data_IF_114783878724
#
_entry.id   IF_114783878724
#
_cell.length_a   1.000
_cell.length_b   1.000
_cell.length_c   1.000
_cell.angle_alpha   90.00
_cell.angle_beta   90.00
_cell.angle_gamma   90.00
#
_symmetry.space_group_name_H-M   'P 1'
#
loop_
_entity.id
_entity.type
_entity.pdbx_description
1 polymer ?
#
# COMPACT_ATOMS: atom_id res chain seq x y z
N UNK A 1 -26.90 49.69 -9.05
CA UNK A 1 -26.76 50.37 -8.08
C UNK A 1 -25.08 49.63 -7.79
N UNK A 2 -24.07 49.90 -8.35
CA UNK A 2 -23.11 50.54 -7.96
C UNK A 2 -22.62 50.31 -6.56
N UNK A 3 -21.70 49.69 -5.78
CA UNK A 3 -19.95 50.69 -5.37
C UNK A 3 -19.32 50.11 -5.24
N UNK A 4 -18.05 50.39 -5.98
CA UNK A 4 -16.46 49.66 -6.13
C UNK A 4 -15.91 50.62 -5.05
N UNK A 5 -14.97 49.61 -4.06
CA UNK A 5 -13.94 50.71 -3.53
C UNK A 5 -12.80 49.93 -3.52
N UNK A 6 -12.04 50.72 -4.00
CA UNK A 6 -10.30 50.03 -4.48
C UNK A 6 -9.75 50.61 -3.42
N UNK A 7 -8.28 50.34 -3.52
CA UNK A 7 -7.24 50.65 -2.20
C UNK A 7 -6.51 49.77 -1.66
N UNK A 8 -5.62 49.47 -1.23
CA UNK A 8 -4.09 50.29 -1.75
C UNK A 8 -3.10 49.30 -1.27
N UNK A 9 -1.70 49.55 -2.46
CA UNK A 9 -0.85 49.07 -2.02
C UNK A 9 -0.15 49.17 -1.39
N UNK A 10 0.79 48.55 -0.56
CA UNK A 10 2.12 48.88 -0.05
C UNK A 10 3.43 48.04 -0.66
N UNK A 11 3.84 48.04 -1.11
CA UNK A 11 5.66 47.94 -0.99
C UNK A 11 6.29 48.08 0.18
N UNK A 12 7.19 47.12 0.74
CA UNK A 12 8.36 47.34 1.29
C UNK A 12 9.32 46.17 0.74
N UNK A 13 10.45 46.70 -0.01
CA UNK A 13 11.86 46.38 -0.30
C UNK A 13 12.74 46.26 0.93
N UNK A 14 13.22 45.06 1.66
CA UNK A 14 15.08 45.23 2.03
C UNK A 14 15.35 44.21 1.95
N UNK A 15 16.77 44.86 1.17
CA UNK A 15 17.65 43.85 1.06
C UNK A 15 18.36 44.34 1.72
N UNK A 16 19.33 42.53 2.43
CA UNK A 16 20.68 43.02 3.07
C UNK A 16 21.22 41.42 3.04
N UNK A 17 22.46 42.08 2.23
CA UNK A 17 23.54 41.16 1.42
C UNK A 17 24.65 40.86 2.99
N UNK A 18 24.80 39.73 3.04
CA UNK A 18 26.36 39.69 3.64
C UNK A 18 27.07 38.12 3.68
N UNK A 19 28.55 38.66 2.82
CA UNK A 19 29.02 37.73 2.60
C UNK A 19 29.78 36.32 3.65
N UNK A 20 30.52 35.61 3.04
CA UNK A 20 31.62 34.49 3.24
C UNK A 20 32.56 34.99 4.21
N UNK A 21 33.33 33.91 4.65
CA UNK A 21 34.08 32.76 3.88
C UNK A 21 34.34 31.98 5.09
N UNK A 22 34.32 30.38 4.36
CA UNK A 22 35.43 29.44 3.86
C UNK A 22 36.34 28.91 4.71
N UNK A 23 36.36 27.62 4.55
CA UNK A 23 37.55 27.16 5.56
C UNK A 23 37.78 25.44 4.76
N UNK A 24 39.05 25.32 4.22
CA UNK A 24 39.13 23.97 3.33
C UNK A 24 39.24 23.24 4.35
N UNK A 25 39.39 21.56 4.86
CA UNK A 25 40.65 20.78 5.00
C UNK A 25 40.12 19.27 4.25
N UNK A 26 41.21 19.32 3.51
CA UNK A 26 41.30 17.48 2.52
C UNK A 26 41.37 16.66 4.01
N UNK A 27 41.20 15.18 3.59
CA UNK A 27 41.60 14.51 4.60
C UNK A 27 41.10 13.13 3.84
N UNK A 28 42.68 12.54 2.79
CA UNK A 28 42.02 11.88 1.84
C UNK A 28 43.03 10.44 2.71
N UNK A 29 42.41 9.31 2.86
CA UNK A 29 43.34 7.65 2.83
C UNK A 29 42.15 6.62 2.48
N UNK A 30 42.86 6.57 1.10
CA UNK A 30 42.91 4.92 0.65
C UNK A 30 43.07 3.55 1.52
N UNK A 31 42.69 2.70 1.85
CA UNK A 31 43.10 1.25 1.43
C UNK A 31 41.99 0.58 0.74
N UNK A 32 42.06 0.07 -0.02
CA UNK A 32 41.79 -1.31 -0.88
C UNK A 32 43.62 -1.75 -0.62
N UNK A 33 43.67 -3.22 -1.15
CA UNK A 33 42.95 -4.64 -1.82
C UNK A 33 43.44 -5.60 -1.07
N UNK A 34 42.29 -6.50 -1.36
CA UNK A 34 43.09 -8.09 -2.27
C UNK A 34 42.33 -8.87 -1.40
N UNK A 35 41.61 -10.18 -1.46
CA UNK A 35 41.55 -11.11 -2.70
C UNK A 35 42.19 -12.14 -2.22
N UNK A 36 41.36 -13.52 -2.67
CA UNK A 36 41.28 -15.11 -3.42
C UNK A 36 41.44 -15.63 -2.01
N UNK A 37 40.29 -16.82 -2.13
CA UNK A 37 41.00 -18.03 -2.65
C UNK A 37 39.42 -19.29 -2.82
N UNK A 38 38.45 -19.37 -3.88
CA UNK A 38 39.29 -20.86 -4.36
C UNK A 38 38.90 -22.06 -3.19
N UNK A 39 37.41 -22.89 -3.78
CA UNK A 39 37.74 -24.32 -3.22
C UNK A 39 36.06 -25.56 -3.29
N UNK A 40 36.16 -25.77 -4.41
CA UNK A 40 35.73 -26.91 -4.30
C UNK A 40 36.56 -28.25 -4.86
N UNK A 41 36.19 -29.43 -4.24
CA UNK A 41 35.48 -30.12 -5.14
C UNK A 41 34.24 -31.24 -4.61
N UNK A 42 33.92 -31.21 -5.34
CA UNK A 42 33.28 -32.89 -5.99
C UNK A 42 33.06 -34.12 -5.46
N UNK A 43 32.20 -34.85 -5.89
CA UNK A 43 31.86 -36.43 -5.76
C UNK A 43 30.97 -36.69 -4.08
N UNK A 44 29.88 -37.83 -4.34
CA UNK A 44 30.11 -39.37 -5.42
C UNK A 44 28.28 -39.44 -5.10
N UNK A 45 28.11 -40.14 -6.81
CA UNK A 45 26.85 -40.56 -6.90
C UNK A 45 26.22 -42.10 -6.19
N UNK A 46 25.29 -42.55 -5.34
CA UNK A 46 24.58 -43.52 -5.21
C UNK A 46 23.22 -44.13 -5.18
N UNK A 47 23.06 -44.97 -6.08
CA UNK A 47 22.29 -45.45 -6.98
C UNK A 47 21.49 -46.40 -5.75
N UNK A 48 20.50 -46.56 -5.94
CA UNK A 48 19.63 -47.77 -5.29
C UNK A 48 18.27 -47.34 -5.33
N UNK A 49 17.26 -48.61 -6.14
CA UNK A 49 16.03 -48.81 -6.10
C UNK A 49 14.86 -49.03 -5.28
N UNK A 50 13.68 -49.07 -6.20
CA UNK A 50 13.15 -48.85 -5.69
C UNK A 50 12.31 -50.25 -5.12
N UNK A 51 10.83 -50.62 -4.67
CA UNK A 51 10.44 -51.00 -5.19
C UNK A 51 8.82 -51.20 -4.64
N UNK A 52 7.91 -51.12 -5.28
CA UNK A 52 6.39 -50.68 -5.34
C UNK A 52 5.79 -51.55 -4.39
N UNK A 53 4.80 -51.31 -3.57
CA UNK A 53 3.40 -52.13 -2.81
C UNK A 53 2.31 -51.35 -2.42
N UNK A 54 1.48 -51.91 -3.19
CA UNK A 54 -0.18 -51.38 -3.39
C UNK A 54 -0.92 -51.75 -2.38
N UNK A 55 -1.66 -50.95 -1.67
CA UNK A 55 -3.07 -51.88 -1.15
C UNK A 55 -3.95 -50.61 -1.12
N UNK A 56 -5.23 -50.54 -1.30
CA UNK A 56 -6.13 -49.31 -1.67
C UNK A 56 -7.15 -49.45 0.49
N UNK A 57 -7.54 -48.78 0.43
CA UNK A 57 -8.25 -48.48 1.99
C UNK A 57 -9.05 -47.45 1.85
N UNK A 58 -9.77 -47.09 1.64
CA UNK A 58 -10.79 -45.83 1.87
C UNK A 58 -11.65 -46.73 2.67
N UNK A 59 -12.11 -45.64 3.64
CA UNK A 59 -13.43 -45.54 3.84
C UNK A 59 -14.00 -43.95 4.30
N UNK A 60 -14.68 -43.54 3.66
CA UNK A 60 -15.88 -42.15 3.38
C UNK A 60 -16.00 -41.78 5.11
N UNK A 61 -15.57 -40.63 5.45
CA UNK A 61 -15.75 -39.73 6.30
C UNK A 61 -16.71 -38.37 6.68
N UNK A 62 -17.84 -38.53 5.60
CA UNK A 62 -18.51 -36.97 5.37
C UNK A 62 -18.60 -36.48 6.79
N UNK A 63 -17.85 -35.67 7.03
CA UNK A 63 -18.03 -34.90 8.03
C UNK A 63 -18.04 -32.99 7.43
N UNK A 64 -18.92 -33.01 6.62
CA UNK A 64 -19.56 -31.68 6.50
C UNK A 64 -19.39 -30.92 7.46
N UNK A 65 -18.83 -30.15 7.68
CA UNK A 65 -19.33 -28.88 9.22
C UNK A 65 -17.49 -28.25 8.30
N UNK A 66 -17.22 -27.96 7.04
CA UNK A 66 -16.58 -26.70 6.95
C UNK A 66 -17.51 -25.38 7.17
N UNK A 67 -17.68 -24.70 8.31
CA UNK A 67 -18.13 -23.42 7.81
C UNK A 67 -16.81 -22.51 6.94
N UNK A 68 -18.09 -21.99 5.48
CA UNK A 68 -17.06 -21.91 4.63
C UNK A 68 -16.22 -20.83 4.91
N UNK A 69 -14.86 -20.97 5.12
CA UNK A 69 -14.12 -20.33 5.64
C UNK A 69 -13.81 -19.64 4.07
N UNK A 70 -14.39 -18.39 4.08
CA UNK A 70 -14.35 -17.54 3.27
C UNK A 70 -13.02 -17.12 2.69
N UNK A 71 -12.34 -17.25 1.39
CA UNK A 71 -11.33 -16.81 0.73
C UNK A 71 -11.09 -14.80 1.75
N UNK A 72 -9.98 -14.61 1.36
CA UNK A 72 -9.51 -13.21 2.06
C UNK A 72 -8.43 -12.78 1.17
N UNK A 73 -8.54 -11.19 1.03
CA UNK A 73 -8.28 -10.38 -0.05
C UNK A 73 -7.49 -9.29 0.89
N UNK A 74 -6.06 -9.14 0.29
CA UNK A 74 -5.73 -8.08 0.80
C UNK A 74 -5.45 -7.23 -0.24
N UNK A 75 -6.23 -6.02 -0.60
CA UNK A 75 -6.27 -5.18 -1.79
C UNK A 75 -5.26 -3.48 -1.41
N UNK A 76 -4.24 -3.05 -2.07
CA UNK A 76 -3.79 -2.71 -2.00
C UNK A 76 -3.30 -1.38 -2.80
N UNK A 77 -2.81 -0.01 -2.86
CA UNK A 77 -2.16 0.74 -3.77
C UNK A 77 -0.84 1.05 -2.61
N UNK A 78 0.47 1.47 -3.38
CA UNK A 78 1.14 1.84 -3.05
C UNK A 78 2.17 2.55 -3.92
N UNK A 79 2.66 3.35 -4.17
CA UNK A 79 3.20 4.50 -5.08
C UNK A 79 5.01 4.48 -4.77
N UNK A 80 5.44 4.13 -3.54
CA UNK A 80 6.57 4.13 -2.90
C UNK A 80 7.07 2.64 -2.28
N UNK A 81 6.27 1.36 -2.26
CA UNK A 81 6.41 0.24 -1.23
C UNK A 81 6.02 0.46 -0.26
N UNK A 82 5.89 1.63 0.84
CA UNK A 82 5.19 1.71 1.93
C UNK A 82 4.13 1.02 2.56
N UNK A 83 2.99 1.30 1.77
CA UNK A 83 1.32 0.73 2.08
C UNK A 83 1.55 -1.00 1.64
N UNK A 84 2.44 -1.33 0.24
CA UNK A 84 2.85 -2.32 -0.04
C UNK A 84 3.59 -3.91 1.20
N UNK A 85 4.50 -3.14 1.96
CA UNK A 85 5.33 -3.91 2.99
C UNK A 85 4.21 -3.95 3.91
N UNK A 86 3.19 -2.99 4.41
CA UNK A 86 2.21 -3.67 5.34
C UNK A 86 1.28 -4.30 4.73
N UNK A 87 0.99 -4.57 3.39
CA UNK A 87 -0.27 -5.23 2.59
C UNK A 87 0.34 -6.32 3.06
N UNK A 88 1.86 -6.98 2.43
CA UNK A 88 2.25 -8.17 2.34
C UNK A 88 2.51 -8.85 3.92
N UNK A 89 2.34 -8.11 4.90
CA UNK A 89 2.45 -8.27 6.00
C UNK A 89 0.87 -9.26 6.53
N UNK A 90 -0.27 -8.49 6.52
CA UNK A 90 -1.51 -8.50 6.67
C UNK A 90 -1.64 -9.83 5.87
N UNK A 91 -1.24 -10.17 4.66
CA UNK A 91 -1.31 -11.31 3.94
C UNK A 91 -0.84 -12.57 4.49
N UNK A 92 0.32 -12.47 4.82
CA UNK A 92 0.84 -13.15 5.45
C UNK A 92 0.57 -14.28 7.39
N UNK A 93 -0.04 -12.49 7.54
CA UNK A 93 -0.57 -12.94 9.06
C UNK A 93 -1.94 -14.05 8.47
N UNK A 94 -2.70 -13.56 7.76
CA UNK A 94 -4.55 -13.71 7.56
C UNK A 94 -4.28 -15.03 6.61
N UNK A 95 -3.23 -15.67 5.75
CA UNK A 95 -2.95 -16.47 4.39
C UNK A 95 -4.00 -16.21 3.35
N UNK A 96 -3.95 -14.68 3.47
CA UNK A 96 -4.59 -13.80 2.18
C UNK A 96 -3.98 -13.75 0.94
N UNK A 97 -5.08 -13.74 -0.06
CA UNK A 97 -4.32 -13.30 -1.35
C UNK A 97 -4.10 -11.72 -1.33
N UNK A 98 -3.08 -11.58 -2.30
CA UNK A 98 -2.59 -10.09 -2.75
C UNK A 98 -3.03 -9.31 -4.27
N UNK A 99 -3.59 -8.55 -3.99
CA UNK A 99 -3.93 -7.53 -5.28
C UNK A 99 -3.20 -5.84 -5.24
N UNK A 100 -2.45 -5.87 -5.90
CA UNK A 100 -1.83 -4.98 -6.02
C UNK A 100 -2.48 -3.46 -7.15
N UNK A 101 -3.13 -2.60 -6.75
CA UNK A 101 -4.14 -1.64 -7.71
C UNK A 101 -2.84 -0.80 -8.16
N UNK A 102 -2.49 -1.14 -9.35
CA UNK A 102 -1.35 0.13 -10.39
C UNK A 102 -2.10 0.91 -10.78
N UNK A 103 -1.49 2.31 -10.57
CA UNK A 103 -1.76 3.45 -12.19
C UNK A 103 -1.72 3.02 -13.25
N UNK A 104 -2.63 2.94 -14.31
CA UNK A 104 -2.64 3.23 -15.72
C UNK A 104 -1.09 3.85 -16.45
N UNK A 105 -0.67 5.00 -15.62
CA UNK A 105 0.56 5.69 -15.60
C UNK A 105 1.24 5.66 -14.44
N UNK A 106 1.99 4.90 -14.11
CA UNK A 106 3.24 5.05 -12.89
C UNK A 106 3.56 6.61 -12.30
N UNK A 107 3.12 6.66 -10.81
CA UNK A 107 3.78 7.80 -10.71
C UNK A 107 5.20 8.16 -10.59
N UNK A 108 5.68 8.94 -11.26
CA UNK A 108 7.19 9.49 -11.23
C UNK A 108 7.68 10.44 -9.76
N UNK A 109 8.80 10.23 -9.34
CA UNK A 109 8.92 10.92 -8.47
C UNK A 109 8.53 12.57 -7.99
N UNK A 110 8.37 13.14 -9.48
CA UNK A 110 7.94 14.25 -9.83
C UNK A 110 6.48 14.74 -9.55
N UNK A 111 5.50 13.20 -10.22
CA UNK A 111 4.14 13.70 -9.70
C UNK A 111 3.97 13.20 -7.86
N UNK A 112 4.52 12.66 -7.54
CA UNK A 112 4.73 12.47 -5.57
C UNK A 112 5.01 13.72 -5.16
N UNK A 113 5.71 14.79 -6.03
CA UNK A 113 6.11 15.92 -5.44
C UNK A 113 5.00 17.09 -4.45
N UNK A 114 4.65 17.01 -3.50
CA UNK A 114 3.60 17.37 -2.74
C UNK A 114 4.32 18.79 -2.04
N UNK A 115 5.06 19.55 -2.51
CA UNK A 115 5.45 21.05 -2.63
C UNK A 115 5.30 21.83 -3.52
N UNK A 116 4.59 20.60 -4.82
CA UNK A 116 4.60 21.17 -6.15
C UNK A 116 2.67 21.31 -6.45
N UNK A 117 2.43 22.24 -6.52
CA UNK A 117 1.03 22.66 -6.32
C UNK A 117 0.46 22.32 -7.94
N UNK A 118 1.47 21.88 -8.76
CA UNK A 118 1.30 21.53 -10.15
C UNK A 118 1.32 19.54 -10.46
N UNK A 119 2.08 19.16 -9.33
CA UNK A 119 2.11 18.20 -9.84
C UNK A 119 1.13 17.08 -9.77
N UNK A 120 0.90 16.03 -9.98
CA UNK A 120 0.11 14.73 -10.75
C UNK A 120 -0.72 14.91 -9.51
N UNK A 121 -0.40 14.36 -8.26
CA UNK A 121 -0.76 13.85 -7.00
C UNK A 121 -1.36 15.22 -6.20
N UNK A 122 -0.92 15.96 -6.64
CA UNK A 122 -2.11 17.80 -6.20
C UNK A 122 -2.90 17.36 -6.60
N UNK A 123 -3.20 17.47 -8.03
CA UNK A 123 -3.74 18.22 -8.64
C UNK A 123 -5.25 17.10 -9.15
N UNK A 124 -4.87 15.88 -8.55
CA UNK A 124 -6.22 14.70 -8.41
C UNK A 124 -6.24 15.12 -6.59
N UNK A 125 -5.70 15.24 -5.95
CA UNK A 125 -6.53 15.52 -4.84
C UNK A 125 -7.23 16.42 -4.63
N UNK A 126 -7.22 17.98 -5.42
CA UNK A 126 -7.24 18.79 -5.56
C UNK A 126 -9.10 18.70 -6.06
N UNK A 127 -8.98 17.63 -6.94
CA UNK A 127 -10.51 17.19 -7.93
C UNK A 127 -10.90 16.15 -6.65
N UNK A 128 -11.89 16.73 -6.09
CA UNK A 128 -12.66 15.52 -6.12
C UNK A 128 -13.46 14.36 -7.08
N UNK A 129 -13.71 14.68 -8.08
CA UNK A 129 -13.87 13.89 -9.17
C UNK A 129 -13.11 13.46 -9.84
N UNK A 130 -11.37 13.47 -10.20
CA UNK A 130 -10.73 12.75 -10.48
C UNK A 130 -10.95 11.65 -9.89
N UNK A 131 -10.76 10.54 -11.42
CA UNK A 131 -10.71 9.18 -11.49
C UNK A 131 -9.26 8.95 -12.70
N UNK A 132 -8.60 8.45 -11.75
CA UNK A 132 -6.96 8.15 -12.20
C UNK A 132 -7.16 6.83 -13.05
N UNK A 133 -6.60 6.36 -14.27
CA UNK A 133 -7.13 5.19 -14.39
C UNK A 133 -6.27 3.41 -13.60
N UNK A 134 -6.75 2.53 -13.74
CA UNK A 134 -6.26 1.55 -13.19
C UNK A 134 -5.63 0.59 -13.95
N UNK A 135 -4.13 0.37 -14.13
CA UNK A 135 -3.17 -0.47 -15.08
C UNK A 135 -3.08 -1.75 -14.79
N UNK A 136 -3.61 -2.06 -13.18
CA UNK A 136 -3.81 -3.86 -13.00
C UNK A 136 -4.93 -4.28 -13.50
N UNK A 137 -4.99 -5.95 -13.64
CA UNK A 137 -5.93 -6.42 -14.67
C UNK A 137 -7.79 -6.13 -13.15
N UNK A 138 -9.07 -6.15 -13.63
CA UNK A 138 -9.41 -5.95 -12.93
C UNK A 138 -9.42 -7.18 -12.10
N UNK A 139 -9.72 -7.40 -10.66
CA UNK A 139 -9.91 -8.18 -9.85
C UNK A 139 -11.53 -8.52 -9.55
N UNK A 140 -11.98 -9.76 -9.73
CA UNK A 140 -13.44 -10.73 -9.73
C UNK A 140 -12.84 -10.87 -7.82
N UNK A 141 -14.22 -10.28 -7.18
CA UNK A 141 -14.67 -10.48 -5.60
C UNK A 141 -15.33 -11.88 -5.19
N UNK A 142 -15.79 -12.10 -6.46
CA UNK A 142 -16.36 -13.85 -5.94
C UNK A 142 -15.36 -14.34 -5.02
N UNK A 143 -15.94 -15.02 -3.96
CA UNK A 143 -16.04 -15.82 -3.33
C UNK A 143 -14.73 -15.48 -2.07
N UNK A 144 -14.63 -14.06 -2.15
CA UNK A 144 -13.78 -13.16 -0.73
C UNK A 144 -15.04 -12.87 0.29
N UNK A 145 -14.77 -13.22 1.43
CA UNK A 145 -15.87 -12.69 2.40
C UNK A 145 -15.17 -11.93 3.38
N UNK A 146 -13.77 -11.54 3.07
CA UNK A 146 -12.86 -10.35 3.93
C UNK A 146 -11.77 -9.48 3.08
N UNK A 147 -12.26 -8.71 2.88
CA UNK A 147 -10.86 -7.63 2.23
C UNK A 147 -10.73 -6.60 2.92
N UNK A 148 -9.13 -6.53 2.93
CA UNK A 148 -8.38 -5.42 3.27
C UNK A 148 -8.21 -4.28 2.42
N UNK A 149 -8.47 -3.03 2.46
CA UNK A 149 -8.50 -2.13 1.47
C UNK A 149 -6.74 -1.23 2.21
N UNK A 150 -6.17 -1.09 1.39
CA UNK A 150 -4.74 -0.33 1.64
C UNK A 150 -4.31 0.78 0.97
N UNK A 151 -4.16 1.75 1.48
CA UNK A 151 -3.65 3.36 0.62
C UNK A 151 -2.64 4.01 1.12
N UNK A 152 -1.87 4.83 1.05
CA UNK A 152 -1.15 5.99 1.68
C UNK A 152 -2.30 7.21 1.63
N UNK A 153 -1.92 7.67 3.00
CA UNK A 153 -2.55 8.95 3.12
C UNK A 153 -1.68 9.66 2.21
N UNK A 154 -2.70 10.88 1.21
CA UNK A 154 -1.96 11.78 0.62
C UNK A 154 -2.97 13.03 0.95
N UNK A 155 -2.37 14.27 1.09
CA UNK A 155 -3.27 15.85 1.79
C UNK A 155 -4.41 15.11 2.79
N UNK A 156 -4.12 14.20 3.42
CA UNK A 156 -5.49 14.04 4.81
C UNK A 156 -6.77 13.06 4.20
N UNK A 157 -6.14 12.70 2.89
CA UNK A 157 -7.15 11.71 2.38
C UNK A 157 -6.85 10.64 1.81
N UNK A 158 -7.61 9.42 1.20
CA UNK A 158 -7.35 8.92 0.59
C UNK A 158 -6.61 9.58 -1.22
N UNK A 159 -5.88 8.63 -1.76
CA UNK A 159 -5.23 8.82 -2.90
C UNK A 159 -6.72 8.92 -3.91
N UNK A 160 -7.04 9.24 -5.17
CA UNK A 160 -8.37 9.64 -5.84
C UNK A 160 -8.06 7.97 -6.90
N UNK A 161 -7.57 7.42 -7.24
CA UNK A 161 -7.60 5.75 -7.47
C UNK A 161 -8.02 5.10 -6.56
N UNK A 162 -7.77 5.19 -5.33
CA UNK A 162 -8.82 4.12 -4.35
C UNK A 162 -10.51 4.55 -4.56
N UNK A 163 -11.13 5.91 -5.06
CA UNK A 163 -12.29 5.91 -5.87
C UNK A 163 -12.52 5.22 -6.54
N UNK A 164 -11.54 5.64 -7.82
CA UNK A 164 -11.54 4.24 -8.93
C UNK A 164 -11.68 3.21 -8.77
N UNK A 165 -11.32 2.56 -7.41
CA UNK A 165 -10.54 1.23 -7.74
C UNK A 165 -12.30 0.48 -6.65
N UNK A 166 -12.66 1.19 -6.09
CA UNK A 166 -13.83 0.80 -4.94
C UNK A 166 -15.56 1.35 -6.23
N UNK A 167 -15.12 2.28 -6.53
CA UNK A 167 -16.34 2.55 -7.68
C UNK A 167 -16.40 1.27 -8.47
N UNK A 168 -15.34 0.50 -8.69
CA UNK A 168 -15.00 -0.78 -10.34
C UNK A 168 -16.11 -2.07 -9.41
N UNK A 169 -15.99 -2.11 -8.53
CA UNK A 169 -16.30 -3.17 -7.80
C UNK A 169 -17.22 -3.51 -6.79
N UNK A 170 -18.31 -4.37 -6.55
CA UNK A 170 -19.27 -5.31 -5.93
C UNK A 170 -18.55 -6.34 -4.47
N UNK A 171 -18.88 -5.06 -3.25
CA UNK A 171 -18.54 -5.70 -2.20
C UNK A 171 -20.27 -6.32 -1.81
N UNK A 172 -20.95 -6.68 -2.02
CA UNK A 172 -21.87 -7.27 -1.14
C UNK A 172 -21.48 -8.47 -0.72
N UNK A 173 -22.61 -8.24 0.86
CA UNK A 173 -21.62 -9.85 1.43
C UNK A 173 -20.38 -9.55 2.24
N UNK A 174 -19.40 -8.98 1.37
CA UNK A 174 -18.05 -8.92 1.70
C UNK A 174 -17.77 -7.86 2.98
N UNK A 175 -16.75 -8.15 4.18
CA UNK A 175 -16.73 -7.51 5.25
C UNK A 175 -15.52 -6.68 4.62
N UNK A 176 -15.05 -4.86 4.68
CA UNK A 176 -14.28 -4.69 4.50
C UNK A 176 -13.59 -3.98 5.37
N UNK A 177 -12.09 -4.10 5.57
CA UNK A 177 -11.37 -3.51 6.49
C UNK A 177 -10.64 -2.75 5.96
N UNK A 178 -10.63 -1.38 5.97
CA UNK A 178 -9.71 -0.31 5.83
C UNK A 178 -8.29 0.05 6.37
N UNK A 179 -7.07 0.23 5.79
CA UNK A 179 -5.57 0.74 6.44
C UNK A 179 -4.89 1.31 5.89
N UNK A 180 -4.45 2.12 6.55
CA UNK A 180 -3.43 3.44 5.42
C UNK A 180 -2.20 3.24 6.16
N UNK A 181 -0.82 4.11 5.52
CA UNK A 181 -0.02 3.97 5.68
C UNK A 181 0.37 5.34 6.04
N UNK A 182 0.69 6.04 6.93
CA UNK A 182 1.20 7.41 6.76
C UNK A 182 2.60 7.88 7.66
N UNK A 183 3.20 8.69 7.44
CA UNK A 183 4.01 9.07 8.58
C UNK A 183 3.28 10.02 10.09
N UNK A 184 2.25 10.28 10.22
CA UNK A 184 1.70 11.25 11.10
C UNK A 184 0.24 11.44 11.24
N UNK A 185 -0.15 11.64 9.87
CA UNK A 185 -1.54 11.32 9.41
C UNK A 185 -2.25 10.21 9.78
N UNK A 186 -3.78 10.38 10.50
CA UNK A 186 -4.54 9.42 10.71
C UNK A 186 -5.44 9.01 9.49
N UNK A 187 -6.31 8.02 9.49
CA UNK A 187 -6.76 7.72 8.16
C UNK A 187 -8.18 8.68 7.83
N UNK A 188 -8.32 9.25 9.10
CA UNK A 188 -9.58 10.55 9.20
C UNK A 188 -10.62 9.72 8.44
N UNK A 189 -11.51 10.49 7.76
CA UNK A 189 -12.40 9.97 6.90
C UNK A 189 -12.64 8.81 5.85
N UNK A 190 -10.90 8.32 5.28
CA UNK A 190 -11.30 8.05 3.91
C UNK A 190 -11.64 6.68 4.15
N UNK A 191 -11.50 5.53 5.34
CA UNK A 191 -12.65 4.76 5.30
C UNK A 191 -14.27 4.92 4.83
N UNK A 192 -14.77 6.05 5.14
CA UNK A 192 -16.15 6.14 4.91
C UNK A 192 -16.62 7.01 3.67
N UNK A 193 -15.33 7.52 3.32
CA UNK A 193 -15.68 8.35 1.76
C UNK A 193 -15.65 7.10 0.83
N UNK A 194 -14.43 6.29 0.99
CA UNK A 194 -14.70 4.86 0.35
C UNK A 194 -16.11 3.79 0.28
N UNK A 195 -16.44 3.64 1.47
CA UNK A 195 -17.22 2.84 1.98
C UNK A 195 -18.66 3.66 0.65
N UNK A 196 -18.82 4.78 1.14
CA UNK A 196 -20.18 5.68 0.53
C UNK A 196 -19.35 5.65 -1.01
N UNK A 197 -18.73 5.78 -1.92
CA UNK A 197 -18.28 5.55 -3.16
C UNK A 197 -18.63 4.27 -3.10
N UNK A 198 -18.28 2.96 -2.64
CA UNK A 198 -18.73 1.76 -3.04
C UNK A 198 -19.86 1.34 -3.24
N UNK A 199 -20.89 2.42 -2.59
CA UNK A 199 -22.73 1.63 -1.94
C UNK A 199 -22.51 0.16 -1.32
N UNK A 200 -21.65 -0.51 -1.49
CA UNK A 200 -21.98 -1.95 -1.06
C UNK A 200 -20.95 -2.16 -0.38
N UNK A 201 -21.23 -3.43 0.71
CA UNK A 201 -20.60 -3.96 1.89
C UNK A 201 -20.50 -3.70 2.98
N UNK A 202 -19.74 -4.19 4.09
CA UNK A 202 -19.81 -3.89 5.06
C UNK A 202 -18.50 -3.39 5.49
N UNK A 203 -18.38 -2.20 5.99
CA UNK A 203 -17.06 -1.85 6.01
C UNK A 203 -17.16 -1.44 7.83
N UNK A 204 -16.00 -1.57 8.17
CA UNK A 204 -14.83 -1.43 9.66
C UNK A 204 -14.33 -0.11 9.87
N UNK A 205 -14.54 0.27 10.84
CA UNK A 205 -13.48 1.03 11.35
C UNK A 205 -12.12 0.79 10.65
N UNK A 206 -11.32 1.58 9.89
CA UNK A 206 -9.83 1.68 9.53
C UNK A 206 -8.64 1.66 10.46
N UNK A 207 -7.59 1.14 10.35
CA UNK A 207 -6.42 2.08 11.18
C UNK A 207 -5.42 2.56 10.02
N UNK A 208 -4.75 2.76 10.93
CA UNK A 208 -3.38 3.68 10.35
C UNK A 208 -2.22 3.05 10.97
N UNK A 209 -1.12 2.80 10.24
CA UNK A 209 0.07 2.44 10.83
C UNK A 209 1.18 3.46 10.11
N UNK A 210 2.09 2.98 10.44
CA UNK A 210 3.44 3.31 9.96
C UNK A 210 4.24 1.61 9.11
N UNK A 211 5.24 2.21 8.40
CA UNK A 211 5.74 2.14 7.54
C UNK A 211 6.50 0.50 7.74
N UNK A 212 6.76 0.99 9.62
CA UNK A 212 8.04 -0.11 10.07
C UNK A 212 7.34 -0.67 11.18
N UNK A 213 5.56 -1.04 10.92
CA UNK A 213 5.08 -1.54 12.06
C UNK A 213 5.47 -3.18 12.12
N UNK A 214 5.20 -3.48 13.55
CA UNK A 214 5.85 -5.04 13.58
C UNK A 214 4.48 -5.69 13.45
N UNK A 215 5.08 -6.84 12.53
CA UNK A 215 4.09 -8.49 12.69
C UNK A 215 2.78 -8.26 13.96
N UNK A 216 3.48 -8.22 15.19
CA UNK A 216 3.31 -8.40 16.55
C UNK A 216 2.19 -7.38 16.35
N UNK A 217 2.02 -6.05 16.49
CA UNK A 217 1.13 -5.28 16.24
C UNK A 217 -0.33 -5.48 15.28
N UNK A 218 0.21 -5.64 14.11
CA UNK A 218 -0.57 -6.13 12.94
C UNK A 218 -1.53 -7.07 13.73
N UNK A 219 -1.19 -8.34 14.27
CA UNK A 219 -1.64 -9.35 14.65
C UNK A 219 -2.33 -9.04 15.54
N UNK A 220 -2.22 -8.66 16.97
CA UNK A 220 -3.23 -7.91 17.98
C UNK A 220 -4.11 -7.03 17.47
N UNK A 221 -3.96 -6.35 15.95
CA UNK A 221 -5.06 -5.52 15.66
C UNK A 221 -5.90 -6.70 14.73
N UNK A 222 -5.58 -7.50 13.95
CA UNK A 222 -6.40 -8.59 13.04
C UNK A 222 -7.06 -9.11 14.28
N UNK A 223 -6.41 -9.54 15.23
CA UNK A 223 -7.19 -10.29 16.43
C UNK A 223 -8.58 -9.79 17.07
N UNK A 224 -8.01 -8.01 17.49
CA UNK A 224 -9.49 -7.07 17.61
C UNK A 224 -10.13 -7.13 16.63
N UNK A 225 -10.34 -7.45 15.62
CA UNK A 225 -11.49 -7.23 14.01
C UNK A 225 -12.51 -8.50 14.46
N UNK A 226 -12.88 -9.50 15.19
CA UNK A 226 -13.52 -10.52 15.46
C UNK A 226 -14.30 -10.93 16.58
#
# INVERSE_FOLDING_TARGET
MKNRILRSIALLTLAALLLLPGLTACGTSDSEPAAQSAGSPVNTAGTGEEPAGEAAGEPAGDNDDTAQSGSILVAYFSATGTTEGVAEKIAAIEGADLYEITAAEPYSSADLNWNDSSSRSTKEQNDKNARPAIGSDPVDLDGYTKIYVGFPIWWGEEPRIMDTFVESCDFDGITVIPFCTSASSGIGRSGQNLAERAGSGNWLDGKRFSGSVSEADLRSWIEGLN
#
